data_IF_101484896513
#
_entry.id   IF_101484896513
#
_cell.length_a   1.000
_cell.length_b   1.000
_cell.length_c   1.000
_cell.angle_alpha   90.00
_cell.angle_beta   90.00
_cell.angle_gamma   90.00
#
_symmetry.space_group_name_H-M   'P 1'
#
loop_
_entity.id
_entity.type
_entity.pdbx_description
1 polymer ?
#
# COMPACT_ATOMS: atom_id res chain seq x y z
N UNK A 1 -39.99 -9.20 17.88
CA UNK A 1 -39.88 -8.10 17.15
C UNK A 1 -38.06 -8.46 16.87
N UNK A 2 -37.76 -8.89 15.77
CA UNK A 2 -35.79 -9.17 15.54
C UNK A 2 -35.35 -7.78 15.24
N UNK A 3 -34.57 -7.03 16.13
CA UNK A 3 -34.24 -5.72 15.59
C UNK A 3 -32.82 -6.59 14.35
N UNK A 4 -32.89 -5.51 13.33
CA UNK A 4 -32.19 -6.13 11.99
C UNK A 4 -30.99 -5.25 12.15
N UNK A 5 -29.87 -5.86 13.09
CA UNK A 5 -28.56 -5.27 12.89
C UNK A 5 -28.41 -5.53 11.58
N UNK A 6 -28.08 -4.59 10.42
CA UNK A 6 -26.98 -4.15 9.61
C UNK A 6 -25.95 -4.33 9.84
N UNK A 7 -24.76 -5.04 9.96
CA UNK A 7 -23.68 -4.91 10.50
C UNK A 7 -23.39 -4.31 8.94
N UNK A 8 -22.77 -3.05 9.16
CA UNK A 8 -21.91 -1.62 8.62
C UNK A 8 -20.39 -2.16 8.21
N UNK A 9 -20.27 -2.56 6.89
CA UNK A 9 -18.93 -3.04 6.39
C UNK A 9 -18.25 -2.04 6.31
N UNK A 10 -16.74 -1.93 6.61
CA UNK A 10 -15.94 -1.20 6.81
C UNK A 10 -15.24 -1.08 5.38
N UNK A 11 -15.26 0.62 4.81
CA UNK A 11 -14.61 0.56 3.44
C UNK A 11 -13.65 0.09 2.73
N UNK A 12 -12.19 -0.46 3.77
CA UNK A 12 -11.46 -0.87 3.80
C UNK A 12 -11.44 -2.82 3.56
N UNK A 13 -12.40 -2.79 3.72
CA UNK A 13 -13.19 -4.35 3.43
C UNK A 13 -14.18 -4.38 2.36
N UNK A 14 -14.70 -3.94 2.29
CA UNK A 14 -15.26 -3.75 1.22
C UNK A 14 -15.13 -3.55 -0.18
N UNK A 15 -14.14 -2.39 -0.07
CA UNK A 15 -13.22 -1.95 -1.62
C UNK A 15 -12.31 -2.35 -2.17
N UNK A 16 -11.84 -3.44 -1.74
CA UNK A 16 -10.30 -4.18 -1.57
C UNK A 16 -11.03 -5.87 -1.67
N UNK A 17 -12.20 -5.86 -1.62
CA UNK A 17 -12.61 -7.18 -1.69
C UNK A 17 -13.55 -7.83 -2.95
N UNK A 18 -13.32 -8.98 -3.55
CA UNK A 18 -14.44 -9.02 -5.02
C UNK A 18 -15.70 -8.94 -4.79
N UNK A 19 -15.95 -8.52 -3.29
CA UNK A 19 -17.80 -8.89 -3.16
C UNK A 19 -18.20 -7.44 -3.95
N UNK A 20 -17.10 -6.16 -4.10
CA UNK A 20 -18.09 -4.89 -4.34
C UNK A 20 -18.53 -4.99 -5.69
N UNK A 21 -17.90 -5.73 -6.45
CA UNK A 21 -18.01 -6.04 -8.16
C UNK A 21 -19.55 -7.15 -8.18
N UNK A 22 -19.31 -7.48 -6.70
CA UNK A 22 -20.94 -8.49 -7.09
C UNK A 22 -22.08 -7.44 -6.41
N UNK A 23 -21.30 -6.68 -5.41
CA UNK A 23 -23.03 -5.51 -4.72
C UNK A 23 -22.59 -4.57 -6.16
N UNK A 24 -21.52 -3.89 -7.18
CA UNK A 24 -22.20 -3.25 -7.59
C UNK A 24 -23.03 -4.08 -9.00
N UNK A 25 -22.92 -4.69 -9.25
CA UNK A 25 -23.97 -5.39 -10.04
C UNK A 25 -24.98 -6.28 -9.56
N UNK A 26 -25.55 -6.00 -8.54
CA UNK A 26 -27.14 -6.25 -7.41
C UNK A 26 -26.97 -4.96 -7.90
N UNK A 27 -26.43 -3.92 -7.39
CA UNK A 27 -27.09 -2.35 -7.64
C UNK A 27 -27.47 -1.94 -8.99
N UNK A 28 -26.91 -2.44 -9.96
CA UNK A 28 -27.15 -1.94 -10.93
C UNK A 28 -28.36 -2.63 -11.89
N UNK A 29 -28.61 -3.87 -11.31
CA UNK A 29 -29.96 -4.56 -12.10
C UNK A 29 -31.10 -4.24 -11.01
N UNK A 30 -31.15 -3.99 -9.60
CA UNK A 30 -31.58 -3.87 -8.83
C UNK A 30 -32.61 -2.53 -9.28
N UNK A 31 -33.99 -2.74 -9.55
CA UNK A 31 -34.97 -1.24 -9.33
C UNK A 31 -34.73 -0.44 -8.18
N UNK A 32 -34.44 -0.93 -7.10
CA UNK A 32 -33.59 0.37 -6.15
C UNK A 32 -33.41 0.80 -6.43
N UNK A 33 -33.40 2.41 -6.75
CA UNK A 33 -31.89 3.55 -6.67
C UNK A 33 -31.37 3.62 -5.32
N UNK A 34 -31.81 2.92 -4.23
CA UNK A 34 -31.26 3.71 -3.26
C UNK A 34 -30.20 3.09 -2.57
N UNK A 35 -30.06 1.80 -3.18
CA UNK A 35 -28.65 0.82 -3.42
C UNK A 35 -27.44 1.22 -3.69
N UNK A 36 -28.33 1.65 -5.18
CA UNK A 36 -27.13 2.50 -6.30
C UNK A 36 -26.82 3.84 -5.49
N UNK A 37 -27.55 4.32 -5.01
CA UNK A 37 -26.83 5.49 -4.83
C UNK A 37 -26.62 5.83 -3.44
N UNK A 38 -26.21 4.69 -2.64
CA UNK A 38 -25.52 4.56 -1.79
C UNK A 38 -24.36 3.80 -1.67
N UNK A 39 -24.00 2.86 -2.75
CA UNK A 39 -22.50 2.62 -3.30
C UNK A 39 -22.02 3.36 -4.16
N UNK A 40 -22.63 4.01 -4.54
CA UNK A 40 -22.29 4.95 -5.70
C UNK A 40 -21.41 6.18 -4.82
N UNK A 41 -22.13 6.46 -3.58
CA UNK A 41 -21.78 7.59 -2.90
C UNK A 41 -20.53 7.28 -1.82
N UNK A 42 -20.77 6.11 -1.53
CA UNK A 42 -19.49 5.23 -1.10
C UNK A 42 -18.34 5.54 -2.14
N UNK A 43 -18.45 5.49 -2.48
CA UNK A 43 -17.33 4.98 -4.09
C UNK A 43 -16.84 6.20 -4.18
N UNK A 44 -17.83 7.16 -4.06
CA UNK A 44 -17.19 8.90 -4.23
C UNK A 44 -16.41 9.17 -3.37
N UNK A 45 -16.56 9.08 -2.21
CA UNK A 45 -15.81 9.45 -0.88
C UNK A 45 -14.63 8.87 -0.54
N UNK A 46 -14.58 7.33 -0.78
CA UNK A 46 -13.67 6.45 -1.01
C UNK A 46 -12.03 7.13 -0.68
N UNK A 47 -11.43 6.59 -0.05
CA UNK A 47 -9.64 6.32 -0.10
C UNK A 47 -9.07 6.34 -1.52
N UNK A 48 -9.02 7.30 -2.32
CA UNK A 48 -8.09 6.97 -3.79
C UNK A 48 -7.52 5.43 -3.61
N UNK A 49 -6.42 5.21 -2.29
CA UNK A 49 -5.75 3.76 -2.90
C UNK A 49 -6.75 2.85 -2.52
N UNK A 50 -8.09 2.49 -2.54
CA UNK A 50 -8.59 1.82 -1.94
C UNK A 50 -9.36 1.25 -3.32
N UNK A 51 -9.75 2.48 -4.35
CA UNK A 51 -10.73 2.14 -5.53
C UNK A 51 -9.56 1.48 -6.51
N UNK A 52 -8.91 0.99 -6.40
CA UNK A 52 -8.16 0.24 -7.51
C UNK A 52 -8.91 -0.79 -8.05
N UNK A 53 -8.80 -1.67 -7.23
CA UNK A 53 -10.08 -2.86 -7.60
C UNK A 53 -11.48 -2.67 -8.36
N UNK A 54 -12.18 -1.64 -7.14
CA UNK A 54 -13.68 -1.81 -7.39
C UNK A 54 -13.44 -1.03 -8.91
N UNK A 55 -12.58 0.25 -9.69
CA UNK A 55 -12.74 0.64 -10.89
C UNK A 55 -12.23 -0.53 -11.72
N UNK A 56 -11.54 -1.01 -11.90
CA UNK A 56 -11.34 -2.34 -12.74
C UNK A 56 -13.06 -3.37 -12.70
N UNK A 57 -13.64 -3.47 -11.57
CA UNK A 57 -14.85 -4.00 -12.17
C UNK A 57 -16.12 -3.31 -12.68
N UNK A 58 -16.42 -1.98 -11.96
CA UNK A 58 -17.13 -0.93 -12.43
C UNK A 58 -16.46 -1.17 -13.91
N UNK A 59 -15.29 -0.96 -14.63
CA UNK A 59 -15.64 -0.96 -16.26
C UNK A 59 -15.93 -1.98 -16.76
N UNK A 60 -16.15 -3.20 -16.32
CA UNK A 60 -16.91 -4.31 -16.86
C UNK A 60 -17.78 -4.16 -17.39
N UNK A 61 -18.87 -2.84 -16.85
CA UNK A 61 -20.33 -3.07 -16.60
C UNK A 61 -20.73 -1.35 -17.77
N UNK A 62 -19.74 -1.02 -17.64
CA UNK A 62 -19.56 0.04 -19.01
C UNK A 62 -20.22 -0.53 -20.38
N UNK A 63 -21.28 -0.90 -20.79
CA UNK A 63 -21.92 -1.08 -21.83
C UNK A 63 -22.03 0.54 -22.97
N UNK A 64 -21.54 0.46 -24.20
CA UNK A 64 -21.78 1.82 -24.50
C UNK A 64 -22.78 2.04 -25.18
N UNK A 65 -23.48 3.07 -25.63
CA UNK A 65 -24.43 3.85 -26.15
C UNK A 65 -25.77 4.16 -25.54
N UNK A 66 -25.77 5.22 -23.58
CA UNK A 66 -26.17 6.48 -23.52
C UNK A 66 -25.80 6.66 -22.53
N UNK A 67 -25.90 8.27 -23.15
CA UNK A 67 -25.28 9.54 -22.78
C UNK A 67 -25.82 9.73 -21.07
N UNK A 68 -26.62 8.78 -20.98
CA UNK A 68 -27.34 9.50 -19.37
C UNK A 68 -27.42 7.90 -18.16
N UNK A 69 -26.16 7.07 -18.61
CA UNK A 69 -25.98 6.60 -17.53
C UNK A 69 -25.01 6.79 -16.40
N UNK A 70 -25.88 6.92 -14.99
CA UNK A 70 -25.44 7.16 -13.84
C UNK A 70 -24.44 6.49 -13.41
N UNK A 71 -24.47 5.06 -13.92
CA UNK A 71 -23.14 4.49 -13.85
C UNK A 71 -22.26 5.03 -14.14
N UNK A 72 -22.19 5.65 -15.64
CA UNK A 72 -20.61 6.34 -15.86
C UNK A 72 -20.26 7.57 -15.18
N UNK A 73 -21.24 8.14 -14.69
CA UNK A 73 -20.84 9.21 -13.68
C UNK A 73 -20.57 9.01 -12.62
N UNK A 74 -20.43 7.73 -12.06
CA UNK A 74 -19.83 7.47 -11.31
C UNK A 74 -18.27 7.15 -11.29
N UNK A 75 -17.97 6.57 -12.29
CA UNK A 75 -16.95 6.50 -12.26
C UNK A 75 -15.80 7.36 -13.31
N UNK A 76 -16.24 8.19 -13.84
CA UNK A 76 -16.00 9.43 -14.16
C UNK A 76 -15.71 10.49 -12.67
N UNK A 77 -16.39 10.64 -11.52
CA UNK A 77 -16.29 11.26 -10.20
C UNK A 77 -15.42 10.36 -10.05
N UNK A 78 -14.90 9.35 -9.53
CA UNK A 78 -13.82 8.19 -8.98
C UNK A 78 -12.15 8.42 -9.98
N UNK A 79 -12.62 8.21 -11.16
CA UNK A 79 -11.31 7.75 -11.93
C UNK A 79 -10.27 9.10 -11.87
N UNK A 80 -10.42 10.51 -11.66
CA UNK A 80 -9.49 11.45 -11.55
C UNK A 80 -9.27 11.43 -10.02
N UNK A 81 -9.63 10.70 -9.42
CA UNK A 81 -8.43 10.88 -8.11
C UNK A 81 -8.26 9.59 -7.61
N UNK A 82 -8.27 8.52 -8.36
CA UNK A 82 -7.20 7.68 -8.62
C UNK A 82 -6.35 7.76 -9.18
N UNK A 83 -6.26 8.44 -10.52
CA UNK A 83 -5.26 9.13 -11.47
C UNK A 83 -4.05 9.99 -10.66
N UNK A 84 -4.70 10.32 -9.66
CA UNK A 84 -4.27 11.87 -9.14
C UNK A 84 -2.98 11.01 -7.39
N UNK A 85 -3.74 10.24 -7.15
CA UNK A 85 -2.97 9.53 -6.23
C UNK A 85 -2.28 8.65 -7.09
N UNK A 86 -2.40 7.64 -7.76
CA UNK A 86 -1.20 7.01 -8.86
C UNK A 86 -0.21 7.95 -8.90
N UNK A 87 -0.18 8.97 -9.49
CA UNK A 87 0.78 9.95 -9.66
C UNK A 87 1.36 10.28 -8.81
N UNK A 88 0.88 10.53 -7.92
CA UNK A 88 2.06 11.17 -6.33
C UNK A 88 2.72 9.54 -6.00
N UNK A 89 2.02 8.92 -5.88
CA UNK A 89 2.58 7.01 -5.38
C UNK A 89 3.58 7.09 -6.35
N UNK A 90 3.76 7.10 -7.74
CA UNK A 90 4.56 7.16 -8.67
C UNK A 90 6.26 8.25 -8.41
N UNK A 91 5.60 9.09 -8.43
CA UNK A 91 7.23 10.10 -7.82
C UNK A 91 7.50 9.95 -6.88
N UNK A 92 6.82 9.21 -5.50
CA UNK A 92 7.22 8.50 -4.59
C UNK A 92 8.18 7.82 -4.90
N UNK A 93 8.10 6.84 -5.75
CA UNK A 93 8.37 5.54 -5.80
C UNK A 93 9.79 5.60 -6.84
N UNK A 94 9.51 6.56 -8.05
CA UNK A 94 10.40 6.45 -8.67
C UNK A 94 12.16 6.89 -8.01
N UNK A 95 12.05 7.46 -7.05
CA UNK A 95 13.10 8.18 -6.56
C UNK A 95 14.32 6.84 -6.59
N UNK A 96 15.47 6.86 -6.98
CA UNK A 96 16.74 5.82 -6.75
C UNK A 96 16.78 5.06 -5.48
N UNK A 97 17.71 4.09 -5.51
CA UNK A 97 17.93 3.17 -4.13
C UNK A 97 18.12 3.82 -3.24
N UNK A 98 18.28 4.16 -2.65
CA UNK A 98 18.64 4.06 -1.14
C UNK A 98 18.56 3.07 0.28
N UNK A 99 19.71 3.27 0.86
CA UNK A 99 19.64 2.64 2.49
C UNK A 99 18.86 3.23 3.53
N UNK A 100 18.52 4.45 2.91
CA UNK A 100 18.08 5.19 3.68
C UNK A 100 16.51 4.79 4.43
N UNK A 101 15.90 4.10 5.10
CA UNK A 101 14.69 4.01 5.67
C UNK A 101 14.41 5.09 6.31
N UNK A 102 13.80 6.30 6.07
CA UNK A 102 13.17 7.54 6.63
C UNK A 102 12.34 7.41 7.71
N UNK A 103 11.09 6.59 7.20
CA UNK A 103 10.18 6.04 8.48
C UNK A 103 10.27 5.06 8.82
N UNK A 104 11.39 4.55 9.11
CA UNK A 104 11.80 3.41 10.14
C UNK A 104 11.70 4.08 11.96
N UNK A 105 11.20 3.48 12.32
CA UNK A 105 10.87 3.35 14.13
C UNK A 105 11.64 2.25 14.57
N UNK A 106 12.64 2.43 15.76
CA UNK A 106 12.83 1.31 16.46
C UNK A 106 12.70 2.00 17.87
N UNK A 107 11.34 0.84 18.55
CA UNK A 107 11.47 0.95 19.72
C UNK A 107 12.52 0.84 20.48
N UNK A 108 12.70 1.78 21.84
CA UNK A 108 13.81 1.73 23.05
C UNK A 108 15.09 1.79 22.61
N UNK A 109 15.41 1.68 21.05
CA UNK A 109 16.67 2.04 20.63
C UNK A 109 17.04 3.11 19.76
N UNK A 110 17.21 4.66 20.70
CA UNK A 110 17.25 5.61 19.18
C UNK A 110 18.78 5.73 18.15
N UNK A 111 19.66 4.84 18.36
CA UNK A 111 21.19 4.73 17.90
C UNK A 111 20.38 3.55 17.05
N UNK A 112 19.98 2.70 16.85
CA UNK A 112 19.41 1.64 16.04
C UNK A 112 18.42 1.97 14.85
N UNK A 113 17.88 3.62 15.29
CA UNK A 113 16.77 4.07 14.76
C UNK A 113 17.33 4.90 14.20
N UNK A 114 18.17 5.57 14.52
CA UNK A 114 18.87 6.78 13.46
C UNK A 114 19.49 5.89 12.44
N UNK A 115 20.46 4.72 12.68
CA UNK A 115 21.39 3.85 11.76
C UNK A 115 20.07 3.25 10.67
N UNK A 116 18.87 3.13 10.82
CA UNK A 116 17.92 2.77 10.14
C UNK A 116 17.66 3.52 9.01
N UNK A 117 17.56 4.75 9.20
CA UNK A 117 17.15 6.30 9.25
C UNK A 117 18.42 6.68 8.32
N UNK A 118 19.69 6.25 8.04
CA UNK A 118 20.94 6.94 8.06
C UNK A 118 21.15 5.97 6.19
N UNK A 119 22.01 6.25 6.44
CA UNK A 119 22.29 5.81 4.46
C UNK A 119 23.57 4.47 4.64
N UNK A 120 23.78 4.27 6.02
CA UNK A 120 24.82 3.07 5.72
C UNK A 120 23.92 1.46 5.87
N UNK A 121 24.79 0.70 5.27
CA UNK A 121 23.85 -0.72 5.01
C UNK A 121 24.08 -1.45 6.03
N UNK A 122 24.53 -1.57 7.14
CA UNK A 122 24.95 -2.12 8.35
C UNK A 122 25.40 -1.42 9.52
N UNK A 123 25.04 -1.97 10.66
CA UNK A 123 25.99 -1.57 12.28
C UNK A 123 26.28 -2.93 12.60
N UNK A 124 26.91 -2.58 13.30
CA UNK A 124 27.53 -3.37 14.60
C UNK A 124 26.45 -2.83 16.04
N UNK A 125 25.60 -3.50 17.05
CA UNK A 125 25.32 -2.95 18.28
C UNK A 125 26.07 -2.44 19.31
N UNK A 126 27.77 -2.78 19.42
CA UNK A 126 29.10 -2.97 19.88
C UNK A 126 28.50 -1.44 21.37
N UNK A 127 28.06 -0.15 20.38
CA UNK A 127 28.23 0.86 21.20
C UNK A 127 26.10 0.98 21.40
N UNK A 128 25.69 0.51 20.55
CA UNK A 128 24.03 0.66 20.79
C UNK A 128 23.46 -0.05 21.66
N UNK A 129 23.92 -1.42 22.20
CA UNK A 129 23.83 -2.40 23.02
C UNK A 129 24.49 -3.55 23.49
N UNK A 130 24.92 -3.41 24.60
CA UNK A 130 25.18 -4.65 25.13
C UNK A 130 24.65 -6.08 25.71
N UNK A 131 25.47 -6.89 25.45
CA UNK A 131 25.50 -8.26 25.89
C UNK A 131 25.76 -9.15 26.45
N UNK A 132 25.49 -9.95 27.24
CA UNK A 132 26.27 -10.42 27.84
C UNK A 132 27.15 -12.05 27.35
N UNK A 133 26.03 -12.47 26.57
CA UNK A 133 26.71 -13.85 26.20
C UNK A 133 25.48 -13.58 24.57
N UNK A 134 26.60 -14.57 23.93
CA UNK A 134 26.09 -15.21 22.09
C UNK A 134 24.15 -15.36 22.24
N UNK A 135 24.25 -16.43 23.23
CA UNK A 135 22.67 -16.72 23.65
C UNK A 135 21.90 -15.30 23.67
N UNK A 136 21.97 -14.37 24.85
CA UNK A 136 21.05 -13.44 24.67
C UNK A 136 21.34 -12.59 23.20
N UNK A 137 22.12 -12.29 22.88
CA UNK A 137 22.16 -11.39 21.17
C UNK A 137 21.42 -11.88 20.33
N UNK A 138 21.81 -13.96 20.28
CA UNK A 138 20.46 -14.28 19.51
C UNK A 138 19.61 -14.45 19.30
N UNK A 139 18.71 -14.31 21.03
CA UNK A 139 17.43 -14.10 21.04
C UNK A 139 16.88 -12.78 20.86
N UNK A 140 17.89 -11.64 21.42
CA UNK A 140 17.61 -10.53 20.39
C UNK A 140 17.52 -10.15 19.18
N UNK A 141 18.49 -10.78 18.56
CA UNK A 141 18.29 -10.94 17.04
C UNK A 141 16.71 -11.34 16.23
N UNK A 142 16.93 -13.02 17.08
CA UNK A 142 15.37 -13.68 16.82
C UNK A 142 14.22 -12.93 16.92
N UNK A 143 14.21 -12.16 18.54
CA UNK A 143 13.18 -11.29 18.43
C UNK A 143 12.35 -10.65 17.60
N UNK A 144 13.63 -9.70 17.12
CA UNK A 144 13.15 -8.45 15.80
C UNK A 144 13.30 -9.31 14.65
N UNK A 145 13.90 -10.29 14.19
CA UNK A 145 13.07 -11.14 12.67
C UNK A 145 11.69 -11.36 13.18
N UNK A 146 11.57 -11.98 14.19
CA UNK A 146 9.50 -12.63 14.32
C UNK A 146 8.91 -10.93 14.40
N UNK A 147 9.23 -10.29 14.72
CA UNK A 147 8.17 -8.65 14.81
C UNK A 147 8.10 -8.26 13.45
N UNK A 148 6.98 -7.60 13.16
CA UNK A 148 6.24 -7.08 11.93
C UNK A 148 7.36 -6.49 11.29
N UNK A 149 8.30 -6.10 10.83
CA UNK A 149 9.04 -5.01 9.78
C UNK A 149 7.95 -4.41 8.96
N UNK A 150 7.39 -3.21 8.86
CA UNK A 150 6.51 -2.68 8.13
C UNK A 150 6.97 -1.67 7.50
N UNK A 151 7.83 -0.73 7.76
CA UNK A 151 8.52 0.73 7.36
C UNK A 151 9.94 0.44 7.29
N UNK A 152 10.29 -0.95 7.77
CA UNK A 152 11.49 -0.75 7.10
C UNK A 152 12.39 -2.59 6.78
N UNK A 153 13.22 -3.16 6.35
CA UNK A 153 13.38 -4.76 6.21
C UNK A 153 14.91 -4.62 6.88
N UNK A 154 15.33 -5.62 7.41
CA UNK A 154 16.20 -5.79 8.17
C UNK A 154 16.74 -7.08 8.69
N UNK A 155 17.79 -8.14 8.52
CA UNK A 155 18.24 -8.92 8.72
C UNK A 155 19.33 -8.46 10.43
N UNK A 156 18.80 -9.36 11.40
CA UNK A 156 19.63 -9.79 12.48
C UNK A 156 20.31 -11.00 12.87
N UNK A 157 21.39 -10.61 12.70
CA UNK A 157 22.27 -11.61 13.23
C UNK A 157 23.76 -11.71 14.63
N UNK A 158 23.23 -12.80 15.34
CA UNK A 158 24.48 -12.60 16.79
C UNK A 158 25.85 -13.08 16.64
N UNK A 159 26.95 -12.19 17.22
CA UNK A 159 27.77 -12.29 17.01
C UNK A 159 28.88 -13.02 18.20
N UNK A 160 30.15 -13.37 17.93
CA UNK A 160 31.36 -13.77 19.34
C UNK A 160 32.38 -12.70 18.51
N UNK A 161 33.19 -11.60 18.85
CA UNK A 161 34.52 -11.39 18.54
C UNK A 161 35.27 -10.85 19.54
N UNK A 162 37.13 -11.37 19.91
CA UNK A 162 37.42 -10.90 20.56
C UNK A 162 36.66 -10.89 21.93
N UNK A 163 35.67 -11.63 22.47
CA UNK A 163 34.73 -12.14 23.49
C UNK A 163 34.25 -10.99 24.26
N UNK A 164 33.95 -9.93 22.91
CA UNK A 164 32.25 -9.25 22.84
C UNK A 164 31.26 -9.91 22.20
N UNK A 165 30.34 -9.73 22.79
CA UNK A 165 29.16 -10.30 22.27
C UNK A 165 28.20 -8.90 21.50
N UNK A 166 28.24 -8.95 20.32
CA UNK A 166 27.18 -7.92 19.36
C UNK A 166 26.39 -8.79 18.88
N UNK A 167 25.11 -7.43 17.84
CA UNK A 167 24.20 -7.81 17.23
C UNK A 167 24.85 -7.36 15.78
N UNK A 168 25.12 -7.83 14.39
CA UNK A 168 24.78 -7.15 13.13
C UNK A 168 23.62 -6.86 13.01
N UNK A 169 23.20 -5.44 12.25
CA UNK A 169 21.90 -4.97 11.96
C UNK A 169 22.64 -4.83 10.37
N UNK A 170 21.73 -5.92 9.71
CA UNK A 170 21.72 -5.10 8.03
C UNK A 170 20.55 -4.61 7.29
N UNK A 171 20.76 -3.79 6.66
CA UNK A 171 19.43 -3.29 5.54
C UNK A 171 19.40 -4.32 4.59
N UNK A 172 18.16 -4.48 4.38
CA UNK A 172 17.86 -5.94 3.22
C UNK A 172 17.32 -4.92 1.85
N UNK A 173 17.20 -4.89 0.99
CA UNK A 173 16.67 -4.51 -0.24
C UNK A 173 15.54 -4.75 -0.64
N UNK A 174 14.30 -5.74 0.41
CA UNK A 174 13.20 -6.28 -0.26
C UNK A 174 12.09 -5.38 -0.16
N UNK A 175 11.73 -4.45 0.55
CA UNK A 175 11.33 -3.05 0.91
C UNK A 175 10.92 -2.52 -0.67
N UNK A 176 13.05 -2.04 -0.61
CA UNK A 176 12.53 -1.23 -1.91
C UNK A 176 12.35 -2.00 -3.43
N UNK A 177 12.63 -3.84 -3.47
CA UNK A 177 12.35 -4.36 -4.50
C UNK A 177 10.44 -4.42 -4.08
N UNK A 178 9.99 -4.23 -3.44
CA UNK A 178 8.63 -4.51 -3.23
C UNK A 178 8.18 -3.16 -3.18
N UNK A 179 9.21 -1.78 -3.63
CA UNK A 179 8.09 -0.81 -3.93
C UNK A 179 8.59 -0.35 -5.06
N UNK A 180 9.61 -1.32 -6.09
CA UNK A 180 9.74 -1.33 -7.66
C UNK A 180 8.61 -1.93 -8.41
N UNK A 181 8.15 -3.38 -7.49
CA UNK A 181 7.31 -4.10 -7.98
C UNK A 181 5.77 -3.47 -8.10
N UNK A 182 5.25 -2.66 -6.85
CA UNK A 182 4.31 -1.71 -7.00
C UNK A 182 4.48 -0.45 -7.71
N UNK A 183 5.50 -0.27 -7.94
CA UNK A 183 5.33 0.65 -9.28
C UNK A 183 4.97 0.26 -10.49
N UNK A 184 5.78 -0.95 -11.15
CA UNK A 184 5.22 -1.48 -12.20
C UNK A 184 3.63 -1.72 -11.93
N UNK A 185 3.31 -1.89 -11.27
CA UNK A 185 1.16 -2.04 -11.34
C UNK A 185 0.94 -0.96 -11.28
N UNK A 186 1.33 0.07 -10.25
CA UNK A 186 0.88 2.07 -10.64
C UNK A 186 0.97 2.44 -11.68
N UNK A 187 2.29 2.12 -12.60
CA UNK A 187 2.44 2.48 -14.25
C UNK A 187 1.37 1.85 -14.96
N UNK A 188 1.07 0.63 -14.66
CA UNK A 188 0.86 -0.17 -15.48
C UNK A 188 -1.23 0.22 -15.80
N UNK A 189 -1.40 0.40 -14.33
CA UNK A 189 -2.80 0.90 -13.82
C UNK A 189 -3.54 2.02 -14.58
N UNK A 190 -2.22 3.10 -14.19
CA UNK A 190 -2.13 4.43 -14.60
C UNK A 190 -2.44 4.73 -16.43
N UNK A 191 -1.86 3.75 -16.80
CA UNK A 191 -1.78 3.90 -17.96
C UNK A 191 -3.01 3.50 -18.64
N UNK A 192 -3.96 1.87 -18.04
CA UNK A 192 -5.05 1.70 -18.54
C UNK A 192 -6.25 2.90 -18.02
N UNK A 193 -5.90 3.56 -17.22
CA UNK A 193 -7.17 4.52 -16.65
C UNK A 193 -7.03 5.55 -17.27
N UNK A 194 -6.04 6.36 -17.75
CA UNK A 194 -5.69 7.28 -18.65
C UNK A 194 -6.24 6.90 -20.28
N UNK A 195 -5.36 6.00 -20.83
CA UNK A 195 -6.18 5.54 -22.12
C UNK A 195 -7.30 5.14 -22.56
N UNK A 196 -8.43 5.10 -21.15
CA UNK A 196 -9.63 4.50 -20.85
C UNK A 196 -10.33 5.95 -21.03
N UNK A 197 -10.23 7.05 -19.95
CA UNK A 197 -10.97 7.66 -19.36
C UNK A 197 -10.57 9.28 -19.67
N UNK A 198 -9.13 9.10 -19.94
CA UNK A 198 -8.76 10.54 -20.14
C UNK A 198 -8.39 10.61 -21.75
N UNK A 199 -9.35 10.80 -22.39
CA UNK A 199 -8.72 11.40 -23.91
C UNK A 199 -7.33 12.06 -24.20
N UNK A 200 -6.67 11.50 -24.62
CA UNK A 200 -4.87 12.27 -25.01
C UNK A 200 -5.52 13.41 -25.51
N UNK A 201 -5.62 14.30 -24.34
CA UNK A 201 -4.93 15.67 -24.90
C UNK A 201 -3.31 15.49 -25.23
N UNK A 202 -3.14 15.46 -26.19
CA UNK A 202 -1.88 15.43 -26.95
C UNK A 202 -0.95 16.32 -26.35
N UNK A 203 0.14 15.08 -25.53
CA UNK A 203 1.21 15.57 -25.49
C UNK A 203 2.17 14.58 -25.01
N UNK A 204 2.64 14.36 -25.81
CA UNK A 204 3.75 13.32 -26.03
C UNK A 204 5.07 13.63 -25.41
N UNK A 205 5.68 13.27 -24.47
CA UNK A 205 7.32 13.37 -24.11
C UNK A 205 7.35 12.30 -22.88
N UNK A 206 8.13 10.92 -23.89
CA UNK A 206 9.00 10.01 -22.70
C UNK A 206 10.52 10.90 -23.02
#
# INVERSE_FOLDING_TARGET
MAGKQTASIKDEELFVSSYIGLLWKAAIVCVDKTLFDTIANRLRNADPSLLGPSIQYLSQYESSADEKDDKAAVVVSVVPKRVQWLKDQIEVLEKPFSWEMREAEFPNNAEIQSFLQGPEESMETKEAKKFDNLQEAGKYAAKWMNEKQTKCWFEMEAHEKEGETFVTITKTRDWFLKQQSDLVLYRKELRRLVDRYVETTNDIFF
#
